data_IF_291324466692
#
_entry.id   IF_291324466692
#
_cell.length_a   1.000
_cell.length_b   1.000
_cell.length_c   1.000
_cell.angle_alpha   90.00
_cell.angle_beta   90.00
_cell.angle_gamma   90.00
#
_symmetry.space_group_name_H-M   'P 1'
#
loop_
_entity.id
_entity.type
_entity.pdbx_description
1 polymer ?
#
# COMPACT_ATOMS: atom_id res chain seq x y z
N UNK A 1 -12.32 8.55 11.12
CA UNK A 1 -11.96 7.46 10.51
C UNK A 1 -11.57 7.76 8.79
N UNK A 2 -10.79 7.39 8.16
CA UNK A 2 -10.31 7.62 6.26
C UNK A 2 -9.13 7.33 6.07
N UNK A 3 -9.66 6.97 4.75
CA UNK A 3 -8.40 6.05 4.68
C UNK A 3 -8.84 5.33 2.92
N UNK A 4 -9.99 4.66 2.46
CA UNK A 4 -9.83 4.16 1.61
C UNK A 4 -10.66 5.46 0.54
N UNK A 5 -10.51 6.22 0.41
CA UNK A 5 -10.76 7.55 -0.73
C UNK A 5 -12.56 7.19 -0.44
N UNK A 6 -13.18 7.37 0.25
CA UNK A 6 -14.23 6.61 0.29
C UNK A 6 -15.40 7.71 0.03
N UNK A 7 -15.12 9.29 0.30
CA UNK A 7 -15.62 10.18 0.15
C UNK A 7 -15.09 11.22 -1.57
N UNK A 8 -14.07 9.68 -2.35
CA UNK A 8 -13.29 10.52 -3.27
C UNK A 8 -13.52 9.62 -4.93
N UNK A 9 -14.60 8.56 -4.08
CA UNK A 9 -14.62 7.63 -5.58
C UNK A 9 -15.07 8.09 -6.46
N UNK A 10 -15.81 9.16 -6.94
CA UNK A 10 -15.69 10.02 -8.73
C UNK A 10 -15.16 11.13 -8.82
N UNK A 11 -14.01 10.85 -8.61
CA UNK A 11 -12.50 11.61 -8.25
C UNK A 11 -13.31 13.09 -8.31
N UNK A 12 -14.50 13.54 -7.19
CA UNK A 12 -15.00 14.74 -6.34
C UNK A 12 -14.94 14.23 -5.06
N UNK A 13 -14.86 15.28 -4.17
CA UNK A 13 -15.35 15.45 -2.67
C UNK A 13 -16.42 15.06 -2.74
N UNK A 14 -17.26 13.99 -2.09
CA UNK A 14 -18.67 14.29 -1.58
C UNK A 14 -18.35 13.75 0.06
N UNK A 15 -19.03 14.19 0.79
CA UNK A 15 -19.72 14.46 2.10
C UNK A 15 -20.08 13.18 2.31
N UNK A 16 -20.83 12.73 2.07
CA UNK A 16 -21.79 11.25 2.27
C UNK A 16 -21.25 10.09 1.38
N UNK A 17 -19.74 10.39 0.99
CA UNK A 17 -19.16 9.00 0.39
C UNK A 17 -19.04 8.02 1.34
N UNK A 18 -19.04 7.36 1.88
CA UNK A 18 -18.81 5.81 2.34
C UNK A 18 -18.18 4.92 2.23
N UNK A 19 -17.65 4.26 2.84
CA UNK A 19 -16.64 2.74 2.27
C UNK A 19 -17.94 1.19 2.05
N UNK A 20 -17.75 0.75 0.75
CA UNK A 20 -18.35 0.05 -0.33
C UNK A 20 -18.94 -0.99 0.97
N UNK A 21 -20.29 -1.64 0.28
CA UNK A 21 -20.36 -3.30 0.97
C UNK A 21 -19.44 -3.81 1.19
N UNK A 22 -19.64 -4.55 2.75
CA UNK A 22 -17.87 -5.60 2.86
C UNK A 22 -18.15 -6.84 1.41
N UNK A 23 -19.25 -7.25 1.05
CA UNK A 23 -18.98 -7.38 -0.33
C UNK A 23 -18.62 -7.22 -1.15
N UNK A 24 -18.87 -5.93 -1.74
CA UNK A 24 -18.42 -5.54 -2.89
C UNK A 24 -17.01 -4.99 -3.01
N UNK A 25 -16.65 -4.81 -4.41
CA UNK A 25 -14.94 -4.59 -4.55
C UNK A 25 -14.05 -3.57 -3.13
N UNK A 26 -13.40 -3.75 -2.67
CA UNK A 26 -12.72 -2.84 -2.22
C UNK A 26 -12.29 -1.33 -3.22
N UNK A 27 -12.42 -0.03 -2.26
CA UNK A 27 -11.57 0.95 -3.35
C UNK A 27 -10.01 0.87 -3.54
N UNK A 28 -9.80 0.91 -4.52
CA UNK A 28 -8.10 1.03 -5.36
C UNK A 28 -7.59 2.21 -4.89
N UNK A 29 -6.14 2.11 -5.09
CA UNK A 29 -5.45 3.49 -4.78
C UNK A 29 -5.11 4.20 -6.26
N UNK A 30 -5.01 5.00 -6.55
CA UNK A 30 -5.18 6.31 -7.39
C UNK A 30 -3.93 6.52 -8.25
N UNK A 31 -4.15 6.57 -9.54
CA UNK A 31 -2.67 6.55 -10.47
C UNK A 31 -3.04 6.74 -11.44
N UNK A 32 -2.11 7.89 -11.92
CA UNK A 32 -1.55 8.90 -13.34
C UNK A 32 -0.64 8.98 -13.49
N UNK A 33 -0.05 9.10 -14.73
CA UNK A 33 1.47 9.56 -15.61
C UNK A 33 1.24 11.15 -14.69
N UNK A 34 2.71 11.51 -14.72
CA UNK A 34 2.92 12.78 -14.72
C UNK A 34 3.48 12.92 -15.89
N UNK A 35 2.86 14.74 -16.67
CA UNK A 35 3.63 15.08 -17.29
C UNK A 35 4.88 15.34 -17.43
N UNK A 36 5.84 15.44 -18.64
CA UNK A 36 6.72 15.66 -18.45
C UNK A 36 7.34 16.91 -17.18
N UNK A 37 6.66 18.09 -17.26
CA UNK A 37 6.73 19.13 -16.52
C UNK A 37 6.89 18.95 -14.75
N UNK A 38 6.29 17.93 -14.64
CA UNK A 38 6.04 17.11 -13.00
C UNK A 38 4.63 18.16 -12.06
N UNK A 39 4.15 18.98 -13.32
CA UNK A 39 3.34 19.75 -12.68
C UNK A 39 1.62 19.46 -12.76
N UNK A 40 1.48 18.72 -13.93
CA UNK A 40 0.20 17.86 -14.24
C UNK A 40 0.63 16.45 -14.91
N UNK A 41 -1.05 16.07 -14.49
CA UNK A 41 -1.13 14.93 -15.49
C UNK A 41 -0.73 14.41 -16.60
N UNK A 42 -0.36 13.77 -17.01
CA UNK A 42 -0.02 13.24 -19.08
C UNK A 42 -1.19 12.31 -19.01
N UNK A 43 -2.82 12.23 -18.73
CA UNK A 43 -4.57 11.37 -18.51
C UNK A 43 -4.70 11.68 -17.78
N UNK A 44 -5.85 10.99 -17.89
CA UNK A 44 -6.66 10.58 -16.54
C UNK A 44 -6.19 9.96 -15.41
N UNK A 45 -6.84 10.45 -14.23
CA UNK A 45 -6.51 9.24 -12.93
C UNK A 45 -7.23 8.21 -13.29
N UNK A 46 -6.60 7.17 -12.73
CA UNK A 46 -6.97 5.29 -12.94
C UNK A 46 -7.17 4.93 -11.43
N UNK A 47 -7.90 4.44 -11.34
CA UNK A 47 -8.34 2.96 -10.03
C UNK A 47 -7.30 2.12 -10.21
N UNK A 48 -6.30 1.51 -9.63
CA UNK A 48 -5.56 0.28 -9.40
C UNK A 48 -6.43 -0.98 -8.94
N UNK A 49 -6.74 -1.55 -9.72
CA UNK A 49 -7.39 -2.64 -9.07
C UNK A 49 -6.34 -3.90 -8.49
N UNK A 50 -6.87 -4.01 -7.17
CA UNK A 50 -5.90 -5.28 -6.92
C UNK A 50 -6.46 -6.58 -6.28
N UNK A 51 -6.07 -7.78 -7.38
CA UNK A 51 -6.97 -8.58 -7.09
C UNK A 51 -6.64 -9.94 -6.19
N UNK A 52 -7.03 -10.81 -5.78
CA UNK A 52 -6.59 -12.11 -4.95
C UNK A 52 -5.39 -12.96 -6.24
N UNK A 53 -5.31 -14.33 -5.38
CA UNK A 53 -4.66 -15.16 -6.48
C UNK A 53 -5.57 -15.89 -7.42
N UNK A 54 -6.33 -15.41 -7.48
CA UNK A 54 -7.89 -16.08 -8.44
C UNK A 54 -8.20 -15.34 -9.45
N UNK A 55 -7.82 -13.82 -9.35
CA UNK A 55 -8.10 -12.61 -10.45
C UNK A 55 -8.97 -12.20 -9.90
N UNK A 56 -9.80 -12.15 -8.98
CA UNK A 56 -11.23 -11.59 -8.37
C UNK A 56 -10.66 -10.56 -7.34
N UNK A 57 -11.00 -9.42 -7.48
CA UNK A 57 -10.79 -8.18 -6.89
C UNK A 57 -10.82 -8.40 -5.53
N UNK A 58 -10.61 -7.75 -4.57
CA UNK A 58 -9.93 -7.94 -2.80
C UNK A 58 -11.62 -7.11 -2.48
N UNK A 59 -12.14 -7.63 -1.42
CA UNK A 59 -13.74 -7.18 -1.04
C UNK A 59 -13.15 -5.99 0.07
N UNK A 60 -14.32 -5.29 -0.06
CA UNK A 60 -14.11 -3.99 1.01
C UNK A 60 -13.85 -4.80 2.46
N UNK A 61 -14.63 -6.08 3.02
CA UNK A 61 -14.85 -6.61 4.37
C UNK A 61 -13.43 -7.61 4.29
N UNK A 62 -12.34 -7.60 3.43
CA UNK A 62 -11.33 -7.78 3.53
C UNK A 62 -9.93 -6.81 3.97
N UNK A 63 -10.27 -6.82 5.51
CA UNK A 63 -9.63 -5.67 6.03
C UNK A 63 -7.82 -6.09 5.96
N UNK A 64 -7.83 -7.50 5.97
CA UNK A 64 -6.44 -7.74 5.85
C UNK A 64 -5.37 -8.11 4.89
N UNK A 65 -6.26 -7.22 3.46
CA UNK A 65 -5.74 -7.32 2.29
C UNK A 65 -5.85 -6.33 1.07
N UNK A 66 -7.47 -5.78 1.80
CA UNK A 66 -7.68 -4.32 1.04
C UNK A 66 -7.07 -3.17 1.14
N UNK A 67 -6.60 -2.25 0.34
CA UNK A 67 -6.11 -0.85 -0.01
C UNK A 67 -6.27 -0.38 1.33
N UNK A 68 -5.66 0.60 2.04
CA UNK A 68 -6.32 1.40 3.20
C UNK A 68 -5.61 2.76 2.66
N UNK A 69 -4.15 2.67 2.95
CA UNK A 69 -3.32 3.82 2.58
C UNK A 69 -1.70 3.40 2.45
N UNK A 70 -1.20 4.52 2.39
CA UNK A 70 0.38 4.52 1.80
C UNK A 70 0.99 3.60 1.13
N UNK A 71 0.33 4.03 -0.75
CA UNK A 71 0.65 3.55 -1.70
C UNK A 71 2.38 3.70 -1.83
N UNK A 72 2.77 2.65 -2.24
CA UNK A 72 4.12 2.85 -2.84
C UNK A 72 4.55 1.74 -3.53
N UNK A 73 5.33 2.50 -4.98
CA UNK A 73 5.46 1.22 -5.74
C UNK A 73 7.32 1.31 -6.13
N UNK A 74 7.83 0.67 -6.30
CA UNK A 74 9.03 0.01 -6.50
C UNK A 74 9.57 -1.28 -7.79
N UNK A 75 9.76 -1.35 -8.34
CA UNK A 75 10.69 -2.23 -9.06
C UNK A 75 11.62 -3.30 -8.89
N UNK A 76 11.38 -4.55 -8.98
CA UNK A 76 12.69 -6.08 -8.71
C UNK A 76 12.75 -6.58 -9.66
N UNK A 77 13.56 -7.07 -10.04
CA UNK A 77 13.98 -7.74 -11.25
C UNK A 77 12.86 -7.89 -12.32
N UNK A 78 12.27 -6.99 -12.73
CA UNK A 78 11.45 -6.52 -13.50
C UNK A 78 10.10 -6.37 -13.34
N UNK A 79 9.12 -6.38 -12.00
CA UNK A 79 8.35 -6.57 -11.71
C UNK A 79 7.95 -5.77 -10.77
N UNK A 80 7.19 -4.96 -10.99
CA UNK A 80 6.32 -3.93 -10.21
C UNK A 80 5.93 -4.79 -8.91
N UNK A 81 6.16 -3.75 -7.89
CA UNK A 81 5.74 -4.35 -6.50
C UNK A 81 5.13 -3.12 -6.29
N UNK A 82 3.51 -3.05 -5.28
CA UNK A 82 3.07 -2.22 -5.35
C UNK A 82 2.61 -2.65 -3.83
N UNK A 83 2.96 -1.53 -2.88
CA UNK A 83 3.02 -1.87 -1.27
C UNK A 83 2.33 -0.60 -0.67
N UNK A 84 1.13 -1.36 0.01
CA UNK A 84 0.51 -0.26 1.11
C UNK A 84 0.37 -0.87 2.51
N UNK A 85 -0.61 0.11 3.24
CA UNK A 85 -0.76 0.07 4.57
C UNK A 85 -2.33 -0.61 5.02
N UNK A 86 -2.60 -1.46 5.39
CA UNK A 86 -4.50 -1.78 5.73
C UNK A 86 -5.32 -1.36 7.00
N UNK A 87 -4.59 -0.13 7.08
CA UNK A 87 -5.05 0.77 8.35
C UNK A 87 -5.19 -0.12 9.46
N UNK A 88 -6.67 -0.32 9.42
CA UNK A 88 -7.51 -1.12 10.44
C UNK A 88 -6.56 -2.39 11.23
N UNK A 89 -6.19 -3.31 10.29
CA UNK A 89 -5.21 -3.98 10.36
C UNK A 89 -3.93 -4.34 10.44
N UNK A 90 -3.19 -3.17 10.48
CA UNK A 90 -2.07 -2.33 10.61
C UNK A 90 -0.67 -3.00 10.16
N UNK A 91 -0.73 -3.81 8.98
CA UNK A 91 -0.15 -4.30 8.26
C UNK A 91 0.28 -3.59 7.12
N UNK A 92 1.40 -4.16 6.20
CA UNK A 92 1.95 -3.23 5.44
C UNK A 92 2.25 -4.79 4.39
N UNK A 93 1.41 -4.98 3.25
CA UNK A 93 1.38 -5.81 2.53
C UNK A 93 1.85 -5.44 1.10
N UNK A 94 1.96 -6.35 -0.08
CA UNK A 94 2.47 -6.05 -1.30
C UNK A 94 1.72 -7.35 -2.05
N UNK A 95 1.55 -6.48 -3.62
CA UNK A 95 1.06 -7.07 -4.52
C UNK A 95 1.41 -6.68 -5.99
N UNK A 96 1.68 -7.76 -6.57
CA UNK A 96 2.87 -7.73 -7.86
C UNK A 96 1.89 -7.46 -9.53
N UNK A 97 2.81 -7.13 -9.90
CA UNK A 97 2.57 -7.15 -11.86
C UNK A 97 3.47 -6.74 -12.56
N UNK A 98 3.25 -6.95 -13.75
CA UNK A 98 4.11 -6.61 -14.73
C UNK A 98 4.13 -5.15 -15.38
N UNK A 99 2.90 -4.60 -15.17
CA UNK A 99 2.66 -2.69 -15.44
C UNK A 99 2.42 -2.50 -14.21
N UNK A 100 3.14 -0.93 -14.46
CA UNK A 100 2.83 -0.16 -13.43
C UNK A 100 1.35 0.32 -12.75
N UNK A 101 0.49 0.10 -13.95
CA UNK A 101 -0.45 0.46 -13.33
C UNK A 101 -1.68 -0.34 -13.17
N UNK A 102 -1.03 -2.06 -13.13
CA UNK A 102 -1.56 -2.59 -12.17
C UNK A 102 -2.34 -3.76 -13.60
N UNK A 103 -3.49 -4.33 -13.20
CA UNK A 103 -4.08 -5.11 -12.47
C UNK A 103 -2.88 -5.70 -11.23
N UNK A 104 -2.36 -5.42 -9.84
CA UNK A 104 -1.52 -5.99 -9.38
C UNK A 104 -2.64 -7.46 -8.41
N UNK A 105 -1.82 -8.66 -8.24
CA UNK A 105 -1.98 -9.59 -7.40
C UNK A 105 -1.84 -9.78 -5.96
N UNK A 106 -1.85 -9.72 -5.15
CA UNK A 106 -2.07 -9.85 -3.98
C UNK A 106 -0.57 -10.99 -3.75
N UNK A 107 0.19 -10.59 -2.57
CA UNK A 107 1.00 -11.86 -2.59
C UNK A 107 1.42 -11.97 -0.56
N UNK A 108 1.27 -10.95 0.48
CA UNK A 108 1.65 -10.94 1.55
C UNK A 108 2.10 -9.88 2.00
N UNK A 109 2.23 -10.02 3.68
CA UNK A 109 2.65 -9.17 4.45
C UNK A 109 4.37 -8.90 4.52
N UNK A 110 4.68 -7.62 4.33
CA UNK A 110 5.91 -6.95 4.29
C UNK A 110 5.97 -6.69 5.99
N UNK A 111 5.33 -6.11 6.53
CA UNK A 111 5.58 -6.07 8.00
C UNK A 111 4.42 -6.40 8.84
N UNK A 112 4.21 -6.78 9.98
CA UNK A 112 3.53 -7.12 11.02
C UNK A 112 3.41 -6.15 12.04
N UNK A 113 2.14 -5.59 12.54
CA UNK A 113 1.63 -4.20 13.51
C UNK A 113 2.94 -3.84 14.19
N UNK A 114 2.98 -2.62 14.57
CA UNK A 114 4.25 -1.67 15.13
C UNK A 114 2.97 -1.30 16.63
N UNK A 115 4.02 -0.49 17.15
CA UNK A 115 3.51 0.28 18.11
C UNK A 115 2.73 1.43 17.31
N UNK A 116 1.58 1.88 18.27
CA UNK A 116 0.63 2.69 17.24
C UNK A 116 -0.31 2.39 16.29
N UNK A 117 -1.03 3.04 15.86
CA UNK A 117 -2.43 2.52 15.18
C UNK A 117 -2.06 3.01 13.86
N UNK A 118 -0.96 3.86 13.42
CA UNK A 118 -0.62 4.00 11.96
C UNK A 118 0.73 3.33 11.62
N UNK A 119 0.75 2.18 10.70
CA UNK A 119 1.78 2.08 9.73
C UNK A 119 1.97 2.40 8.27
N UNK A 120 3.13 2.81 7.84
CA UNK A 120 3.11 3.80 6.67
C UNK A 120 4.76 3.25 6.62
N UNK A 121 5.68 3.28 4.98
CA UNK A 121 6.79 2.74 4.80
C UNK A 121 7.02 3.66 3.52
N UNK A 122 8.40 3.18 3.40
CA UNK A 122 9.08 3.20 1.58
C UNK A 122 9.87 2.24 1.76
N UNK A 123 9.98 1.81 0.31
CA UNK A 123 10.96 0.39 0.12
C UNK A 123 12.29 0.70 -1.24
N UNK A 124 13.56 0.96 -0.91
CA UNK A 124 14.28 1.60 -1.69
C UNK A 124 16.00 0.47 -1.70
N UNK A 125 16.12 0.49 -2.94
CA UNK A 125 17.91 -0.27 -2.84
C UNK A 125 18.89 0.82 -2.76
N UNK A 126 19.77 0.94 -1.77
CA UNK A 126 20.89 1.86 -1.48
C UNK A 126 22.07 0.67 -1.12
N UNK A 127 23.10 0.52 -2.13
CA UNK A 127 24.32 0.09 -1.94
C UNK A 127 24.17 -1.57 -2.62
N UNK A 128 23.48 -1.49 -3.17
CA UNK A 128 23.08 -3.25 -3.62
C UNK A 128 22.05 -4.17 -2.44
N UNK A 129 21.82 -3.73 -1.19
CA UNK A 129 20.73 -3.77 0.04
C UNK A 129 19.39 -3.48 -0.06
N UNK A 130 18.33 -4.13 0.09
CA UNK A 130 17.16 -3.50 0.07
C UNK A 130 16.82 -2.92 1.72
N UNK A 131 15.41 -1.80 1.48
CA UNK A 131 15.95 -1.64 3.14
C UNK A 131 14.17 -0.79 3.13
N UNK A 132 13.40 -1.65 3.63
CA UNK A 132 12.57 -0.72 4.23
C UNK A 132 12.22 0.15 5.62
N UNK A 133 12.29 1.18 4.93
CA UNK A 133 11.50 2.75 5.96
C UNK A 133 10.40 1.97 6.77
N UNK A 134 10.02 2.44 8.03
CA UNK A 134 8.93 2.78 8.49
C UNK A 134 8.96 3.30 9.54
N UNK A 135 7.71 3.71 10.25
CA UNK A 135 7.63 4.20 11.62
C UNK A 135 6.69 3.35 12.68
N UNK A 136 7.48 3.82 14.07
CA UNK A 136 6.51 3.36 14.66
C UNK A 136 6.05 4.37 15.86
N UNK A 137 5.40 4.05 17.04
CA UNK A 137 5.16 5.17 17.86
C UNK A 137 6.28 4.70 19.57
N UNK A 138 7.18 3.98 19.49
CA UNK A 138 7.74 3.37 20.76
C UNK A 138 8.67 4.72 21.44
N UNK A 139 8.83 5.65 20.84
CA UNK A 139 9.98 6.51 21.09
C UNK A 139 9.04 7.59 22.45
N UNK A 140 8.21 7.53 21.47
CA UNK A 140 6.57 8.54 22.27
C UNK A 140 5.61 7.88 23.57
N UNK A 141 6.38 6.40 23.68
CA UNK A 141 5.53 5.58 24.86
C UNK A 141 4.23 5.24 24.38
N UNK A 142 4.05 4.76 22.87
CA UNK A 142 2.62 4.62 22.24
C UNK A 142 1.97 5.77 21.81
N UNK A 143 2.18 6.99 21.97
CA UNK A 143 1.16 7.88 21.30
C UNK A 143 1.46 7.96 19.64
N UNK A 144 -0.10 7.35 19.23
CA UNK A 144 -0.21 7.43 18.00
C UNK A 144 0.55 8.79 16.57
N UNK A 145 0.31 10.02 17.19
CA UNK A 145 0.21 10.86 16.46
C UNK A 145 1.84 11.50 16.71
N UNK A 146 2.64 11.09 17.33
CA UNK A 146 3.95 10.95 17.98
C UNK A 146 4.64 9.70 17.32
N UNK A 147 5.64 10.11 16.10
CA UNK A 147 5.80 8.75 15.62
C UNK A 147 7.20 8.71 15.31
N UNK A 148 7.92 7.67 15.18
CA UNK A 148 9.74 7.58 14.53
C UNK A 148 10.19 7.41 13.60
N UNK A 149 11.04 6.91 12.35
CA UNK A 149 11.65 6.50 11.53
C UNK A 149 11.76 5.74 12.01
N UNK A 150 11.92 4.22 11.76
CA UNK A 150 13.30 3.23 11.40
C UNK A 150 13.32 2.33 10.13
N UNK A 151 14.27 1.83 9.70
CA UNK A 151 15.05 1.15 8.80
C UNK A 151 15.47 -0.18 9.47
N UNK A 152 14.70 -1.03 8.27
CA UNK A 152 14.88 -2.58 8.48
C UNK A 152 15.57 -2.92 7.43
N UNK A 153 16.54 -4.36 6.98
CA UNK A 153 16.96 -4.91 5.74
C UNK A 153 15.99 -5.57 5.26
N UNK A 154 15.16 -5.36 3.84
CA UNK A 154 14.53 -5.92 3.49
C UNK A 154 15.39 -7.70 2.43
N UNK A 155 14.38 -7.95 2.33
CA UNK A 155 15.04 -9.60 1.52
C UNK A 155 14.13 -10.26 1.03
N UNK A 156 14.40 -10.23 -0.33
CA UNK A 156 13.72 -11.00 -1.20
C UNK A 156 13.93 -12.57 -1.39
N UNK A 157 12.75 -13.27 -2.05
CA UNK A 157 13.11 -14.74 -1.86
C UNK A 157 13.46 -14.77 -3.28
N UNK A 158 13.85 -16.28 -3.69
CA UNK A 158 14.58 -16.55 -4.78
C UNK A 158 13.46 -16.28 -5.97
N UNK A 159 12.06 -16.61 -5.42
CA UNK A 159 10.63 -16.70 -6.45
C UNK A 159 10.56 -15.13 -6.55
N UNK A 160 10.95 -14.16 -6.15
CA UNK A 160 10.50 -12.64 -5.82
C UNK A 160 9.33 -12.11 -4.75
N UNK A 161 9.12 -13.02 -3.83
CA UNK A 161 8.28 -12.88 -2.79
C UNK A 161 9.49 -12.35 -1.82
N UNK A 162 8.64 -11.09 -1.12
CA UNK A 162 9.38 -10.75 0.44
C UNK A 162 9.47 -11.42 1.71
N UNK A 163 10.00 -11.64 2.23
CA UNK A 163 10.42 -11.92 3.73
C UNK A 163 9.03 -10.96 4.82
N UNK A 164 8.72 -11.45 5.20
CA UNK A 164 8.01 -11.02 6.66
C UNK A 164 8.72 -10.11 7.47
N UNK A 165 8.99 -9.32 7.94
CA UNK A 165 9.46 -8.97 9.20
C UNK A 165 8.34 -8.57 10.72
N UNK A 166 9.36 -8.82 11.20
CA UNK A 166 8.27 -8.39 12.66
C UNK A 166 9.10 -7.10 13.68
N UNK A 167 8.73 -5.86 13.70
CA UNK A 167 8.95 -4.96 14.45
C UNK A 167 9.83 -4.84 15.85
#
# INVERSE_FOLDING_TARGET
>A
WGGQLEKWQAGAFDPNGAEPDPTAPALGPRVAKLAPDMLHFDGPVAEIAIIDENGQPLLAGDHDRRFFEAAWLHKYNGTYYFSYSTGDTHLLVYATSDSPTGPFVFRGTILTPVIGWTTHHSIVEFQGQWYLFYHDSSLSGGVTHKRSVKVAALNYNADGTIQTLNP
#
